data_IF_151153961358
#
_entry.id   IF_151153961358
#
_cell.length_a   1.000
_cell.length_b   1.000
_cell.length_c   1.000
_cell.angle_alpha   90.00
_cell.angle_beta   90.00
_cell.angle_gamma   90.00
#
_symmetry.space_group_name_H-M   'P 1'
#
loop_
_entity.id
_entity.type
_entity.pdbx_description
1 polymer ?
#
# COMPACT_ATOMS: atom_id res chain seq x y z
N UNK A 1 8.29 -27.06 -4.25
CA UNK A 1 7.15 -28.06 -3.73
C UNK A 1 6.07 -27.02 -3.42
N UNK A 2 5.12 -26.96 -4.50
CA UNK A 2 4.27 -26.45 -4.82
C UNK A 2 3.22 -26.84 -3.58
N UNK A 3 2.76 -26.13 -2.57
CA UNK A 3 2.06 -25.95 -1.28
C UNK A 3 0.57 -26.27 -2.56
N UNK A 4 0.06 -27.47 -1.92
CA UNK A 4 -1.46 -27.32 -2.37
C UNK A 4 -2.31 -26.30 -1.85
N UNK A 5 -2.62 -25.50 -2.66
CA UNK A 5 -2.99 -24.57 -1.84
C UNK A 5 -4.98 -24.27 -2.45
N UNK A 6 -5.43 -24.51 -1.15
CA UNK A 6 -7.33 -24.65 -1.32
C UNK A 6 -8.02 -23.27 -1.77
N UNK A 7 -8.05 -22.80 -3.01
CA UNK A 7 -8.88 -21.56 -2.77
C UNK A 7 -10.10 -21.53 -3.41
N UNK A 8 -10.84 -20.50 -2.40
CA UNK A 8 -12.32 -20.74 -2.33
C UNK A 8 -12.86 -20.22 -3.38
N UNK A 9 -12.89 -19.45 -4.53
CA UNK A 9 -13.29 -19.58 -5.66
C UNK A 9 -12.98 -19.79 -6.62
N UNK A 10 -12.95 -19.37 -8.01
CA UNK A 10 -12.63 -19.59 -9.47
C UNK A 10 -12.10 -18.27 -9.54
N UNK A 11 -12.42 -17.34 -9.45
CA UNK A 11 -11.64 -16.07 -9.41
C UNK A 11 -10.54 -15.77 -8.36
N UNK A 12 -10.18 -16.54 -7.32
CA UNK A 12 -8.85 -16.46 -6.81
C UNK A 12 -7.92 -17.53 -6.87
N UNK A 13 -8.45 -18.83 -7.96
CA UNK A 13 -7.26 -19.50 -8.97
C UNK A 13 -7.24 -18.93 -10.20
N UNK A 14 -7.58 -18.11 -10.69
CA UNK A 14 -7.25 -17.66 -11.52
C UNK A 14 -6.20 -16.29 -11.11
N UNK A 15 -6.67 -15.47 -10.26
CA UNK A 15 -5.63 -14.55 -10.06
C UNK A 15 -4.28 -15.25 -9.37
N UNK A 16 -4.29 -16.34 -8.52
CA UNK A 16 -3.31 -17.10 -8.93
C UNK A 16 -2.44 -17.54 -10.11
N UNK A 17 -3.16 -17.87 -10.53
CA UNK A 17 -2.52 -18.60 -12.28
C UNK A 17 -1.57 -17.31 -12.73
N UNK A 18 -2.26 -16.35 -12.93
CA UNK A 18 -1.75 -14.85 -13.36
C UNK A 18 -0.90 -14.26 -12.73
N UNK A 19 -0.60 -14.31 -11.45
CA UNK A 19 0.30 -14.26 -10.13
C UNK A 19 1.87 -15.29 -10.96
N UNK A 20 1.52 -16.61 -10.99
CA UNK A 20 2.21 -17.19 -11.19
C UNK A 20 2.96 -17.31 -12.89
N UNK A 21 2.51 -16.50 -13.64
CA UNK A 21 2.31 -16.41 -14.99
C UNK A 21 3.57 -14.88 -14.86
N UNK A 22 3.53 -14.30 -14.28
CA UNK A 22 4.04 -12.95 -14.16
C UNK A 22 5.17 -13.14 -13.21
N UNK A 23 5.51 -14.36 -12.64
CA UNK A 23 6.32 -14.16 -11.64
C UNK A 23 6.47 -13.68 -10.58
N UNK A 24 5.30 -13.54 -10.08
CA UNK A 24 4.91 -12.36 -8.86
C UNK A 24 4.81 -13.81 -7.41
N UNK A 25 5.53 -13.43 -6.53
CA UNK A 25 5.27 -14.15 -5.17
C UNK A 25 4.27 -13.78 -4.78
N UNK A 26 3.47 -14.51 -3.90
CA UNK A 26 2.65 -14.28 -2.82
C UNK A 26 2.15 -15.70 -1.74
N UNK A 27 1.63 -14.88 -0.54
CA UNK A 27 1.02 -15.77 -0.01
C UNK A 27 -0.28 -15.87 0.32
N UNK A 28 -1.37 -16.80 0.23
CA UNK A 28 -2.83 -16.96 0.49
C UNK A 28 -3.35 -16.84 2.16
N UNK A 29 -3.92 -15.78 2.21
CA UNK A 29 -4.65 -15.34 3.01
C UNK A 29 -3.68 -15.31 4.65
N UNK A 30 -2.38 -14.77 4.00
CA UNK A 30 -1.61 -13.79 5.31
C UNK A 30 -2.69 -13.13 6.06
N UNK A 31 -2.68 -12.82 7.50
CA UNK A 31 -3.15 -12.35 8.17
C UNK A 31 -2.71 -10.82 8.57
N UNK A 32 -3.42 -9.73 8.32
CA UNK A 32 -2.90 -8.28 8.96
C UNK A 32 -3.86 -7.88 10.02
N UNK A 33 -3.25 -7.33 11.04
CA UNK A 33 -4.08 -6.64 11.89
C UNK A 33 -4.86 -5.23 11.32
N UNK A 34 -5.90 -5.55 11.96
CA UNK A 34 -6.71 -4.29 11.71
C UNK A 34 -7.37 -3.59 12.91
N UNK A 35 -6.60 -2.31 12.95
CA UNK A 35 -7.64 -1.26 14.08
C UNK A 35 -8.99 -0.45 13.85
N UNK A 36 -10.05 -0.41 14.52
CA UNK A 36 -11.13 0.18 14.54
C UNK A 36 -11.24 0.77 15.85
N UNK A 37 -12.19 1.63 15.60
CA UNK A 37 -12.61 2.48 16.75
C UNK A 37 -12.81 1.21 18.35
N UNK A 38 -13.60 0.49 17.12
CA UNK A 38 -14.21 -0.43 19.00
C UNK A 38 -13.59 -1.84 18.52
N UNK A 39 -12.85 -2.03 17.78
CA UNK A 39 -12.13 -3.63 18.11
C UNK A 39 -10.82 -3.40 17.19
N UNK A 40 -10.40 -4.73 17.78
CA UNK A 40 -8.81 -5.28 17.18
C UNK A 40 -9.60 -6.79 16.40
N UNK A 41 -8.95 -6.91 15.64
CA UNK A 41 -8.87 -8.25 14.50
C UNK A 41 -8.00 -8.14 13.82
N UNK A 42 -7.71 -9.81 13.27
CA UNK A 42 -7.02 -10.35 12.13
C UNK A 42 -7.77 -10.19 11.07
N UNK A 43 -7.47 -9.71 9.75
CA UNK A 43 -8.21 -9.98 8.56
C UNK A 43 -7.58 -10.85 7.89
N UNK A 44 -7.90 -11.46 6.32
CA UNK A 44 -7.17 -12.50 5.69
C UNK A 44 -7.82 -11.82 4.39
N UNK A 45 -6.47 -10.52 3.60
CA UNK A 45 -6.77 -10.73 2.17
C UNK A 45 -7.14 -11.83 1.88
N UNK A 46 -7.28 -11.97 0.39
CA UNK A 46 -6.87 -13.46 -1.12
C UNK A 46 -5.38 -13.45 -0.68
N UNK A 47 -4.75 -12.28 -1.01
CA UNK A 47 -2.99 -12.59 -1.61
C UNK A 47 -2.41 -11.46 -0.37
N UNK A 48 -1.12 -11.81 -0.25
CA UNK A 48 -0.22 -11.05 0.09
C UNK A 48 0.80 -10.88 -0.71
N UNK A 49 1.21 -9.81 -1.36
CA UNK A 49 2.71 -9.44 -2.39
C UNK A 49 3.66 -9.16 -1.60
N UNK A 50 4.36 -9.88 -0.58
CA UNK A 50 5.38 -9.33 -0.22
C UNK A 50 6.18 -8.68 -0.48
N UNK A 51 6.99 -9.03 -1.83
CA UNK A 51 7.76 -7.91 -2.11
C UNK A 51 7.46 -6.40 -2.61
N UNK A 52 5.94 -6.15 -2.72
CA UNK A 52 5.56 -5.23 -2.93
C UNK A 52 4.88 -4.44 -1.79
N UNK A 53 5.05 -4.88 -0.42
CA UNK A 53 4.02 -4.49 0.64
C UNK A 53 2.50 -4.36 0.34
N UNK A 54 1.65 -5.26 -0.71
CA UNK A 54 0.66 -4.59 -1.31
C UNK A 54 -0.27 -6.36 -0.83
N UNK A 55 -1.34 -5.65 -0.75
CA UNK A 55 -2.33 -6.86 -0.48
C UNK A 55 -3.48 -6.84 -1.88
N UNK A 56 -4.08 -8.07 -2.36
CA UNK A 56 -4.83 -7.86 -3.25
C UNK A 56 -6.37 -8.57 -2.61
N UNK A 57 -7.47 -8.46 -2.91
CA UNK A 57 -8.93 -8.69 -2.15
C UNK A 57 -9.64 -9.12 -3.97
N UNK A 58 -10.19 -10.06 -3.72
CA UNK A 58 -11.12 -10.42 -4.81
C UNK A 58 -12.74 -10.18 -4.09
N UNK A 59 -13.19 -9.37 -5.00
CA UNK A 59 -14.79 -9.50 -4.55
C UNK A 59 -15.60 -9.89 -6.12
N UNK A 60 -16.09 -11.03 -5.95
CA UNK A 60 -16.81 -11.82 -6.77
C UNK A 60 -18.25 -11.43 -6.54
N UNK A 61 -18.50 -10.78 -5.98
CA UNK A 61 -20.23 -10.59 -6.00
C UNK A 61 -20.67 -9.05 -6.37
N UNK A 62 -20.26 -8.48 -7.14
CA UNK A 62 -20.27 -6.90 -7.32
C UNK A 62 -21.46 -6.92 -7.71
N UNK A 63 -22.36 -7.50 -8.22
CA UNK A 63 -23.58 -6.98 -8.77
C UNK A 63 -24.58 -7.25 -7.93
N UNK A 64 -24.47 -7.28 -6.47
CA UNK A 64 -25.09 -6.98 -5.52
C UNK A 64 -25.31 -5.51 -4.57
N UNK A 65 -26.03 -5.03 -4.63
CA UNK A 65 -25.79 -3.45 -4.03
C UNK A 65 -25.05 -3.45 -1.94
N UNK A 66 -26.04 -4.57 -1.62
CA UNK A 66 -25.09 -4.83 -0.40
C UNK A 66 -23.84 -4.97 0.11
N UNK A 67 -23.41 -5.87 -0.78
CA UNK A 67 -22.24 -6.22 -1.01
C UNK A 67 -21.75 -5.49 -1.71
N UNK A 68 -21.52 -4.65 -2.57
CA UNK A 68 -20.87 -3.29 -3.09
C UNK A 68 -20.65 -2.20 -1.99
N UNK A 69 -22.01 -2.46 -1.13
CA UNK A 69 -21.57 -1.34 0.38
C UNK A 69 -20.33 -1.81 0.99
N UNK A 70 -20.69 -3.10 1.14
CA UNK A 70 -19.66 -3.73 2.43
C UNK A 70 -18.23 -3.71 2.19
N UNK A 71 -17.77 -4.03 0.91
CA UNK A 71 -16.74 -4.14 0.05
C UNK A 71 -16.10 -2.71 0.05
N UNK A 72 -16.96 -1.51 -0.36
CA UNK A 72 -16.10 -0.13 0.28
C UNK A 72 -15.82 0.05 1.36
N UNK A 73 -17.07 -0.42 2.27
CA UNK A 73 -16.59 0.05 3.55
C UNK A 73 -14.96 -1.01 3.92
N UNK A 74 -15.24 -2.32 3.19
CA UNK A 74 -14.04 -2.70 4.00
C UNK A 74 -12.64 -1.95 3.31
N UNK A 75 -12.54 -1.67 2.17
CA UNK A 75 -11.87 -1.25 1.33
C UNK A 75 -11.17 0.16 2.52
N UNK A 76 -12.02 0.90 2.55
CA UNK A 76 -11.97 2.62 3.73
C UNK A 76 -10.83 1.55 4.81
N UNK A 77 -11.80 0.76 5.67
CA UNK A 77 -11.36 0.32 7.05
C UNK A 77 -9.79 0.24 6.29
N UNK A 78 -9.56 -0.90 5.26
CA UNK A 78 -8.18 -1.22 5.02
C UNK A 78 -7.15 0.24 4.87
N UNK A 79 -7.32 1.22 3.99
CA UNK A 79 -7.15 2.60 3.87
C UNK A 79 -6.66 3.18 5.13
N UNK A 80 -7.46 2.98 6.16
CA UNK A 80 -7.63 3.87 7.62
C UNK A 80 -6.12 3.19 8.39
N UNK A 81 -6.11 1.93 8.10
CA UNK A 81 -4.91 1.35 8.75
C UNK A 81 -3.93 0.98 8.04
N UNK A 82 -3.73 2.04 6.47
CA UNK A 82 -2.46 2.20 6.13
C UNK A 82 -1.95 0.70 5.89
N UNK A 83 -2.85 0.23 5.09
CA UNK A 83 -2.89 -1.32 4.13
C UNK A 83 -3.34 -1.25 3.05
N UNK A 84 -2.61 -0.95 1.92
CA UNK A 84 -2.42 -1.10 0.76
C UNK A 84 -3.20 -2.45 0.13
N UNK A 85 -3.98 -1.85 -0.28
CA UNK A 85 -4.98 -3.35 -0.88
C UNK A 85 -5.65 -2.76 -2.54
N UNK A 86 -5.45 -3.74 -3.34
CA UNK A 86 -5.89 -3.67 -4.78
C UNK A 86 -6.99 -4.43 -4.30
N UNK A 87 -8.13 -3.24 -5.28
CA UNK A 87 -9.56 -4.33 -4.97
C UNK A 87 -9.24 -5.37 -7.16
N UNK A 88 -9.84 -6.37 -7.00
CA UNK A 88 -10.31 -6.88 -8.27
C UNK A 88 -11.65 -7.38 -8.21
N UNK A 89 -12.34 -7.06 -9.24
CA UNK A 89 -13.39 -6.96 -9.70
C UNK A 89 -13.62 -8.37 -10.75
N UNK A 90 -15.18 -9.02 -10.92
CA UNK A 90 -15.18 -10.19 -12.05
C UNK A 90 -14.73 -9.38 -13.33
N UNK A 91 -15.03 -8.02 -13.40
CA UNK A 91 -14.83 -7.62 -14.99
C UNK A 91 -13.38 -7.34 -15.05
N UNK A 92 -12.26 -7.18 -14.15
CA UNK A 92 -11.10 -7.36 -13.87
C UNK A 92 -10.53 -8.62 -14.63
N UNK A 93 -11.35 -10.04 -14.26
CA UNK A 93 -10.81 -11.35 -14.42
C UNK A 93 -11.21 -11.59 -16.08
N UNK A 94 -12.32 -10.68 -16.94
CA UNK A 94 -12.21 -10.80 -18.35
C UNK A 94 -11.47 -10.34 -19.03
N UNK A 95 -10.90 -9.49 -18.28
CA UNK A 95 -9.94 -8.26 -19.27
C UNK A 95 -8.40 -8.51 -18.86
N UNK A 96 -7.58 -7.83 -19.58
CA UNK A 96 -6.17 -8.33 -18.84
C UNK A 96 -5.72 -7.97 -17.79
N UNK A 97 -5.96 -9.25 -16.96
CA UNK A 97 -6.11 -9.09 -15.77
C UNK A 97 -4.25 -8.99 -15.03
N UNK A 98 -3.52 -9.50 -15.56
CA UNK A 98 -1.91 -9.27 -15.70
C UNK A 98 -1.88 -8.15 -15.96
N UNK A 99 -1.88 -7.14 -17.15
CA UNK A 99 -1.70 -5.75 -17.10
C UNK A 99 -2.62 -4.94 -15.90
N UNK A 100 -3.76 -5.19 -15.56
CA UNK A 100 -4.37 -4.83 -14.49
C UNK A 100 -3.58 -4.62 -13.56
N UNK A 101 -2.83 -5.82 -12.70
CA UNK A 101 -2.16 -6.25 -11.79
C UNK A 101 -0.83 -4.97 -11.70
N UNK A 102 -0.68 -5.04 -12.66
CA UNK A 102 0.86 -5.20 -12.99
C UNK A 102 0.56 -3.04 -12.95
N UNK A 103 -0.08 -2.26 -13.64
CA UNK A 103 -0.41 -1.46 -13.57
C UNK A 103 -0.62 -1.07 -12.11
N UNK A 104 -1.61 -1.56 -11.51
CA UNK A 104 -1.90 -0.96 -10.45
C UNK A 104 -0.97 -1.51 -9.04
N UNK A 105 0.17 -2.57 -9.00
CA UNK A 105 1.28 -2.24 -8.66
C UNK A 105 2.23 -1.63 -8.72
N UNK A 106 2.20 -1.00 -9.96
CA UNK A 106 3.18 0.29 -10.41
C UNK A 106 2.46 1.48 -9.41
N UNK A 107 1.06 1.70 -9.45
CA UNK A 107 0.94 2.84 -9.51
C UNK A 107 0.78 3.18 -7.42
N UNK A 108 0.98 2.05 -6.55
CA UNK A 108 0.86 1.71 -5.35
C UNK A 108 2.71 2.17 -5.08
N UNK A 109 3.66 1.58 -5.90
CA UNK A 109 4.87 1.92 -5.33
C UNK A 109 5.07 3.10 -5.60
N UNK A 110 4.75 4.02 -6.76
CA UNK A 110 4.90 5.38 -7.53
C UNK A 110 4.16 6.14 -6.53
N UNK A 111 3.09 6.05 -5.34
CA UNK A 111 2.82 7.01 -4.53
C UNK A 111 3.78 6.78 -3.35
N UNK A 112 3.99 5.42 -2.52
CA UNK A 112 4.75 5.47 -1.90
C UNK A 112 6.09 6.21 -2.30
N UNK A 113 7.11 5.85 -3.35
CA UNK A 113 7.88 6.88 -3.84
C UNK A 113 7.92 8.08 -3.41
N UNK A 114 6.62 8.85 -4.48
CA UNK A 114 6.37 10.32 -3.97
C UNK A 114 6.17 10.56 -2.65
N UNK A 115 5.97 10.14 -1.78
CA UNK A 115 5.36 10.59 -0.58
C UNK A 115 6.82 10.33 0.28
N UNK A 116 7.69 9.35 -0.17
CA UNK A 116 9.30 9.24 0.61
C UNK A 116 10.02 10.51 -0.21
N UNK A 117 9.55 10.76 -1.25
CA UNK A 117 10.35 11.82 -1.87
C UNK A 117 10.20 13.55 -1.38
N UNK A 118 8.92 13.62 -1.17
CA UNK A 118 8.26 14.73 0.32
C UNK A 118 8.60 14.66 1.02
N UNK A 119 8.93 13.86 1.60
CA UNK A 119 9.07 13.59 3.38
C UNK A 119 10.71 14.19 3.55
N UNK A 120 11.98 13.47 2.82
CA UNK A 120 12.95 13.87 2.08
C UNK A 120 13.32 15.68 2.13
N UNK A 121 12.59 15.81 1.41
CA UNK A 121 12.51 17.58 1.17
C UNK A 121 12.31 18.18 1.89
N UNK A 122 11.54 17.77 2.48
CA UNK A 122 10.67 18.83 4.15
C UNK A 122 12.03 18.48 4.85
N UNK A 123 12.92 17.29 5.48
CA UNK A 123 14.04 17.09 6.16
C UNK A 123 15.12 18.35 5.19
N UNK A 124 15.25 18.05 4.37
CA UNK A 124 16.39 18.75 3.53
C UNK A 124 16.48 20.07 3.79
N UNK A 125 14.84 20.93 3.73
CA UNK A 125 15.43 22.23 3.77
C UNK A 125 15.01 22.62 5.40
N UNK A 126 14.67 21.66 6.23
CA UNK A 126 14.89 22.49 7.73
C UNK A 126 16.18 22.31 8.03
N UNK A 127 16.83 21.47 7.70
CA UNK A 127 18.50 21.24 8.17
C UNK A 127 19.09 22.49 7.33
N UNK A 128 18.48 22.91 6.04
CA UNK A 128 19.04 24.03 5.79
C UNK A 128 18.87 25.67 6.45
N UNK A 129 17.55 25.37 6.89
CA UNK A 129 17.22 26.56 7.86
C UNK A 129 17.81 26.74 9.03
N UNK A 130 18.18 25.45 9.77
CA UNK A 130 19.04 25.45 10.91
C UNK A 130 20.54 26.26 10.84
N UNK A 131 21.00 25.91 9.49
CA UNK A 131 22.58 26.39 9.09
C UNK A 131 22.36 27.68 9.16
N UNK A 132 21.22 28.15 8.31
CA UNK A 132 20.99 29.55 8.07
C UNK A 132 21.45 30.77 9.80
N UNK A 133 20.67 29.87 10.68
CA UNK A 133 20.10 31.09 11.53
C UNK A 133 21.54 30.96 12.90
N UNK A 134 22.05 29.48 12.51
CA UNK A 134 23.41 29.54 13.67
C UNK A 134 24.85 30.60 12.90
N UNK A 135 24.57 31.06 12.11
CA UNK A 135 25.47 32.03 11.63
C UNK A 135 25.40 33.80 11.61
N UNK A 136 24.46 34.05 12.43
CA UNK A 136 24.20 35.08 12.63
C UNK A 136 24.73 35.66 14.29
N UNK A 137 25.62 35.59 14.69
CA UNK A 137 25.98 35.72 16.05
C UNK A 137 27.48 35.92 16.69
N UNK A 138 28.29 36.63 16.10
CA UNK A 138 29.58 37.05 16.35
C UNK A 138 29.71 38.20 15.52
N UNK A 139 29.19 39.09 15.81
CA UNK A 139 29.79 40.47 15.59
C UNK A 139 31.03 40.87 16.72
N UNK A 140 31.83 40.80 16.64
CA UNK A 140 33.32 41.05 18.18
C UNK A 140 33.25 42.57 18.31
N UNK A 141 32.94 43.39 18.49
CA UNK A 141 33.25 44.57 18.96
C UNK A 141 34.40 44.88 19.94
N UNK A 142 35.35 45.42 18.54
CA UNK A 142 36.64 45.69 18.88
C UNK A 142 36.45 47.31 19.83
N UNK A 143 36.67 46.98 21.22
CA UNK A 143 36.56 48.33 21.95
C UNK A 143 38.46 48.55 21.64
N UNK A 144 38.55 50.15 20.56
CA UNK A 144 39.96 51.07 21.60
C UNK A 144 39.91 51.11 22.20
N UNK A 145 40.92 51.18 23.38
CA UNK A 145 41.92 52.01 24.27
C UNK A 145 42.35 53.12 23.81
N UNK A 146 42.22 54.19 23.88
CA UNK A 146 43.30 55.18 23.75
C UNK A 146 44.09 55.36 24.71
#
# INVERSE_FOLDING_TARGET
MYKNIDFKSNGEKMIASVLDSIKIRYEHEAGVLINNRNYQRIWYPDFKLSDYSVYLEYFGMSQDPNYDYQSREKLDIYSQNRIDVIPIYPDNLQANLDQYLLDEIYTSLDSRLTGLERTVNIYRNKSVGYRSNSFQGYSRHRTRYH
#
